data_IF_103338996452
#
_entry.id   IF_103338996452
#
_cell.length_a   1.000
_cell.length_b   1.000
_cell.length_c   1.000
_cell.angle_alpha   90.00
_cell.angle_beta   90.00
_cell.angle_gamma   90.00
#
_symmetry.space_group_name_H-M   'P 1'
#
loop_
_entity.id
_entity.type
_entity.pdbx_description
1 polymer ?
#
# COMPACT_ATOMS: atom_id res chain seq x y z
N UNK A 1 -11.49 -4.65 14.52
CA UNK A 1 -11.09 -3.89 13.67
C UNK A 1 -9.61 -3.91 13.33
N UNK A 2 -9.29 -4.00 11.94
CA UNK A 2 -7.94 -3.50 11.08
C UNK A 2 -7.18 -2.68 11.82
N UNK A 3 -6.26 -2.32 12.73
CA UNK A 3 -5.92 -1.07 13.00
C UNK A 3 -4.50 -0.54 11.96
N UNK A 4 -4.79 0.13 11.56
CA UNK A 4 -3.60 0.99 10.45
C UNK A 4 -2.85 1.85 11.39
N UNK A 5 -1.25 1.02 10.82
CA UNK A 5 -0.36 1.94 11.69
C UNK A 5 -0.11 3.39 10.86
N UNK A 6 -0.18 3.04 9.59
CA UNK A 6 -0.43 4.14 8.26
C UNK A 6 -1.56 3.91 7.74
N UNK A 7 -2.58 5.11 7.02
CA UNK A 7 -3.24 5.66 6.01
C UNK A 7 -2.47 6.45 4.79
N UNK A 8 -2.24 6.04 4.09
CA UNK A 8 -1.33 6.51 2.45
C UNK A 8 -2.89 6.82 1.80
N UNK A 9 -3.52 8.24 1.13
CA UNK A 9 -4.37 8.32 -0.07
C UNK A 9 -3.53 8.33 -0.76
N UNK A 10 -3.36 7.82 -2.25
CA UNK A 10 -2.69 8.02 -3.14
C UNK A 10 -3.18 8.97 -4.22
N UNK A 11 -4.57 9.38 -3.85
CA UNK A 11 -5.25 10.15 -4.99
C UNK A 11 -4.95 12.02 -4.73
N UNK A 12 -4.53 11.94 -3.57
CA UNK A 12 -3.56 13.55 -2.80
C UNK A 12 -2.84 13.76 -3.23
N UNK A 13 -1.58 13.03 -3.97
CA UNK A 13 -0.72 13.17 -4.39
C UNK A 13 -0.18 13.19 -6.10
N UNK A 14 0.64 13.88 -6.88
CA UNK A 14 0.95 13.91 -7.99
C UNK A 14 1.53 12.23 -8.14
N UNK A 15 1.21 12.06 -9.69
CA UNK A 15 1.92 10.80 -9.94
C UNK A 15 3.33 10.16 -9.93
N UNK A 16 4.45 11.15 -9.55
CA UNK A 16 5.71 10.96 -9.15
C UNK A 16 6.08 11.26 -7.91
N UNK A 17 5.05 11.23 -7.20
CA UNK A 17 5.13 11.52 -5.78
C UNK A 17 4.20 10.18 -5.04
N UNK A 18 3.59 9.63 -6.20
CA UNK A 18 2.83 8.53 -5.38
C UNK A 18 4.17 7.63 -4.89
N UNK A 19 4.78 6.95 -5.91
CA UNK A 19 5.73 5.82 -5.19
C UNK A 19 6.69 6.04 -4.28
N UNK A 20 7.90 6.79 -3.96
CA UNK A 20 8.21 7.61 -3.17
C UNK A 20 7.45 7.52 -1.44
N UNK A 21 6.22 7.92 -1.41
CA UNK A 21 5.31 8.41 -0.42
C UNK A 21 5.04 6.85 -0.30
N UNK A 22 4.45 5.98 -1.26
CA UNK A 22 4.11 4.76 -0.58
C UNK A 22 5.20 3.72 -0.39
N UNK A 23 6.30 3.83 -0.50
CA UNK A 23 7.63 2.93 -0.07
C UNK A 23 8.37 3.66 1.15
N UNK A 24 8.21 4.78 0.80
CA UNK A 24 8.64 5.35 2.11
C UNK A 24 8.18 5.18 3.68
N UNK A 25 7.11 4.95 3.37
CA UNK A 25 5.41 4.70 4.83
C UNK A 25 5.60 3.40 4.70
N UNK A 26 5.71 2.64 3.74
CA UNK A 26 5.49 0.95 3.93
C UNK A 26 7.47 0.63 4.86
N UNK A 27 8.41 1.42 4.51
CA UNK A 27 9.59 1.06 4.98
C UNK A 27 10.17 1.69 6.79
N UNK A 28 8.74 2.67 6.63
CA UNK A 28 8.59 3.04 8.73
C UNK A 28 7.89 2.56 9.40
N UNK A 29 7.01 1.60 8.78
CA UNK A 29 6.24 0.14 9.62
C UNK A 29 7.29 -0.61 10.27
N UNK A 30 6.82 -0.68 11.46
CA UNK A 30 7.41 -2.40 12.12
C UNK A 30 7.07 -3.58 11.97
N UNK A 31 7.60 -4.55 11.88
CA UNK A 31 7.39 -6.14 11.62
C UNK A 31 5.75 -6.30 12.39
N UNK A 32 4.79 -6.70 11.75
CA UNK A 32 3.80 -6.78 11.81
C UNK A 32 2.88 -5.49 12.02
N UNK A 33 2.98 -4.00 11.41
CA UNK A 33 1.99 -3.23 10.92
C UNK A 33 1.43 -3.77 9.56
N UNK A 34 0.42 -3.12 9.76
CA UNK A 34 -0.48 -3.02 8.45
C UNK A 34 -0.73 -1.28 8.41
N UNK A 35 -0.08 -1.25 7.04
CA UNK A 35 -0.51 0.37 6.04
C UNK A 35 -1.98 -0.40 5.41
N UNK A 36 -2.76 0.74 5.34
CA UNK A 36 -3.67 0.95 4.48
C UNK A 36 -3.49 2.24 3.24
N UNK A 37 -3.42 1.22 2.27
CA UNK A 37 -2.91 2.19 0.51
C UNK A 37 -4.53 2.10 0.15
N UNK A 38 -5.35 3.28 -0.49
CA UNK A 38 -6.21 3.69 -1.01
C UNK A 38 -5.86 4.94 -2.36
N UNK A 39 -6.44 4.02 -3.04
CA UNK A 39 -6.02 4.02 -4.84
C UNK A 39 -7.23 4.12 -5.66
N UNK A 40 -6.97 5.32 -6.48
CA UNK A 40 -8.34 5.60 -7.90
C UNK A 40 -8.42 4.38 -8.85
N UNK A 41 -7.85 3.12 -8.88
CA UNK A 41 -7.31 2.16 -9.86
C UNK A 41 -6.84 0.92 -9.26
N UNK A 42 -6.91 0.01 -9.74
CA UNK A 42 -6.04 -1.41 -9.56
C UNK A 42 -4.44 -1.17 -9.79
N UNK A 43 -4.29 -1.41 -8.30
CA UNK A 43 -2.91 -1.51 -7.67
C UNK A 43 -1.89 -2.29 -8.26
N UNK A 44 -1.70 -3.25 -9.13
CA UNK A 44 -1.53 -4.59 -9.70
C UNK A 44 0.06 -4.22 -10.05
N UNK A 45 0.06 -2.75 -11.17
CA UNK A 45 1.48 -2.67 -11.06
C UNK A 45 2.28 -2.29 -9.93
N UNK A 46 1.69 -1.71 -9.14
CA UNK A 46 2.69 -1.30 -7.49
C UNK A 46 2.90 -3.22 -7.15
N UNK A 47 1.91 -3.94 -6.69
CA UNK A 47 2.09 -5.00 -6.05
C UNK A 47 3.51 -5.59 -7.15
N UNK A 48 3.02 -6.00 -8.18
CA UNK A 48 4.35 -6.36 -8.67
C UNK A 48 5.86 -5.91 -8.46
N UNK A 49 5.89 -4.30 -8.23
CA UNK A 49 7.41 -3.73 -7.45
C UNK A 49 7.58 -3.71 -6.63
N UNK A 50 6.74 -4.23 -5.49
CA UNK A 50 6.69 -4.74 -3.92
C UNK A 50 6.86 -6.05 -3.92
N UNK A 51 6.79 -7.14 -4.82
CA UNK A 51 7.32 -8.30 -5.23
C UNK A 51 8.58 -8.55 -5.56
N UNK A 52 8.84 -7.53 -5.95
CA UNK A 52 10.33 -7.55 -6.89
C UNK A 52 11.50 -6.83 -5.32
N UNK A 53 10.71 -5.73 -5.00
CA UNK A 53 11.98 -4.54 -4.03
C UNK A 53 11.65 -5.55 -2.65
N UNK A 54 10.74 -6.15 -2.33
CA UNK A 54 10.69 -6.42 -1.02
C UNK A 54 10.08 -8.25 -1.06
N UNK A 55 10.79 -9.10 -1.87
CA UNK A 55 10.35 -10.79 -1.66
C UNK A 55 9.73 -11.19 -0.72
N UNK A 56 9.20 -11.86 -0.24
CA UNK A 56 8.48 -12.39 1.11
C UNK A 56 8.39 -11.25 2.04
N UNK A 57 8.40 -9.85 2.27
CA UNK A 57 8.70 -9.23 3.38
C UNK A 57 7.38 -8.38 3.67
N UNK A 58 6.19 -8.51 2.97
CA UNK A 58 4.81 -8.14 2.94
C UNK A 58 3.70 -9.24 2.59
N UNK A 59 3.01 -8.83 3.25
CA UNK A 59 1.87 -8.97 2.84
C UNK A 59 0.76 -7.86 2.04
N UNK A 60 -0.27 -8.69 1.05
CA UNK A 60 -0.88 -7.68 0.46
C UNK A 60 -2.27 -8.51 0.51
N UNK A 61 -3.54 -7.11 1.36
CA UNK A 61 -4.67 -7.70 1.13
C UNK A 61 -5.42 -7.04 0.36
N UNK A 62 -6.47 -7.36 -0.32
CA UNK A 62 -7.15 -6.08 -1.01
C UNK A 62 -8.58 -5.43 0.42
N UNK A 63 -8.72 -4.58 0.57
CA UNK A 63 -9.58 -4.24 1.49
C UNK A 63 -10.56 -3.52 0.96
N UNK A 64 -10.59 -3.26 -0.02
CA UNK A 64 -11.92 -2.93 -1.10
C UNK A 64 -11.45 -2.90 -2.63
N UNK A 65 -11.75 -3.11 -3.85
CA UNK A 65 -11.72 -3.49 -5.25
C UNK A 65 -12.63 -2.59 -5.68
N UNK A 66 -12.79 -1.87 -5.68
CA UNK A 66 -13.32 -0.73 -6.99
C UNK A 66 -14.47 -1.21 -7.25
N UNK A 67 -15.43 0.12 -8.43
CA UNK A 67 -14.94 0.62 -8.92
C UNK A 67 -14.47 2.05 -8.26
N UNK A 68 -15.18 2.44 -7.75
CA UNK A 68 -14.76 3.68 -6.73
C UNK A 68 -13.40 4.25 -6.25
N UNK A 69 -13.25 3.11 -5.34
CA UNK A 69 -12.07 3.25 -4.40
C UNK A 69 -11.17 1.49 -4.57
N UNK A 70 -9.97 2.01 -4.59
CA UNK A 70 -9.46 0.76 -4.32
C UNK A 70 -8.39 0.96 -3.10
N UNK A 71 -8.86 0.14 -1.97
CA UNK A 71 -8.03 -0.10 -0.89
C UNK A 71 -7.32 -1.42 -0.50
N UNK A 72 -6.29 -1.58 0.27
CA UNK A 72 -4.91 -1.99 0.27
C UNK A 72 -4.68 -1.89 1.63
N UNK A 73 -4.67 -3.79 2.24
CA UNK A 73 -3.61 -3.70 3.46
C UNK A 73 -2.27 -4.30 2.93
N UNK A 74 -1.85 -3.40 3.54
CA UNK A 74 0.02 -3.72 3.21
C UNK A 74 0.58 -3.93 4.49
N UNK A 75 1.09 -5.09 4.87
CA UNK A 75 1.54 -5.83 6.38
C UNK A 75 3.18 -6.02 5.91
N UNK A 76 3.65 -5.20 6.98
CA UNK A 76 5.31 -5.75 6.64
C UNK A 76 5.40 -7.14 7.55
N UNK A 77 6.17 -7.47 6.92
CA UNK A 77 6.51 -9.22 7.75
C UNK A 77 7.36 -8.94 8.37
#
# INVERSE_FOLDING_TARGET
MLSFAATIDVRTYQREEKQPMIFGTFEKLLLGETMELINDHDPQPLYQKFMICYPEQFLWEYLEQGPEVWRIGITKK
#
